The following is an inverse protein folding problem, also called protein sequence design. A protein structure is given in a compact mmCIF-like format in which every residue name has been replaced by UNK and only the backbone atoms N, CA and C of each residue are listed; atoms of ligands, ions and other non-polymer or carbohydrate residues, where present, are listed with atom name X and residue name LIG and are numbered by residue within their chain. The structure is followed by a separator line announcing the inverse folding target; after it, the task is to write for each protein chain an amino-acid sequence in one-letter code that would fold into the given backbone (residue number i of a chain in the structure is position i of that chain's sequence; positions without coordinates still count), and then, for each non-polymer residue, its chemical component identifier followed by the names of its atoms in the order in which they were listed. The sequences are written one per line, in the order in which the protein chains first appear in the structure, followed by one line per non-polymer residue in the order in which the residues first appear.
data_IF_173609539033
#
_entry.id   IF_173609539033
#
_cell.length_a   1.000
_cell.length_b   1.000
_cell.length_c   1.000
_cell.angle_alpha   90.00
_cell.angle_beta   90.00
_cell.angle_gamma   90.00
#
_symmetry.space_group_name_H-M   'P 1'
#
loop_
_entity.id
_entity.type
_entity.pdbx_description
1 polymer ?
#
# COMPACT_ATOMS: atom_id res chain seq x y z
N UNK A 1 -12.12 9.33 13.47
CA UNK A 1 -12.62 10.28 14.66
C UNK A 1 -13.51 9.29 15.20
N UNK A 2 -13.77 9.18 16.47
CA UNK A 2 -14.80 8.63 17.51
C UNK A 2 -15.41 9.73 17.94
N UNK A 3 -16.86 9.82 18.57
CA UNK A 3 -17.40 10.25 19.57
C UNK A 3 -17.06 10.14 21.12
N UNK A 4 -17.63 10.36 22.06
CA UNK A 4 -17.63 10.38 23.22
C UNK A 4 -18.16 9.20 23.63
N UNK A 5 -18.84 8.34 23.09
CA UNK A 5 -19.60 7.17 22.87
C UNK A 5 -18.89 5.98 22.37
N UNK A 6 -17.86 6.12 21.65
CA UNK A 6 -17.16 5.50 20.78
C UNK A 6 -17.53 5.24 19.92
N UNK A 7 -18.34 5.24 18.79
CA UNK A 7 -18.77 5.33 17.72
C UNK A 7 -18.36 6.28 16.96
N UNK A 8 -17.86 5.46 15.61
CA UNK A 8 -16.78 6.20 14.31
C UNK A 8 -18.06 6.82 13.70
N UNK A 9 -17.52 8.21 13.62
CA UNK A 9 -18.18 9.15 13.13
C UNK A 9 -17.76 9.74 11.69
N UNK A 10 -16.39 9.27 11.12
CA UNK A 10 -15.96 9.69 9.97
C UNK A 10 -17.02 9.24 8.88
N UNK A 11 -17.24 9.65 7.55
CA UNK A 11 -17.46 9.32 6.69
C UNK A 11 -16.67 8.34 5.90
N UNK A 12 -15.39 8.27 5.72
CA UNK A 12 -14.55 7.85 5.55
C UNK A 12 -13.25 7.97 5.84
N UNK A 13 -12.43 6.72 5.73
CA UNK A 13 -11.05 6.25 6.25
C UNK A 13 -9.94 6.45 4.93
N UNK A 14 -9.48 7.84 4.79
CA UNK A 14 -8.62 7.66 3.31
C UNK A 14 -7.31 6.83 3.73
N UNK A 15 -7.30 6.31 2.39
CA UNK A 15 -5.77 5.37 2.00
C UNK A 15 -4.98 6.26 2.31
N UNK A 16 -3.40 5.67 3.20
CA UNK A 16 -2.16 6.28 3.20
C UNK A 16 -1.21 5.48 2.59
N UNK A 17 0.11 6.70 2.09
CA UNK A 17 1.13 5.99 1.12
C UNK A 17 2.16 4.71 1.93
N UNK A 18 1.62 3.82 1.60
CA UNK A 18 3.22 2.53 2.15
C UNK A 18 4.37 3.18 2.61
N UNK A 19 4.65 4.04 1.73
CA UNK A 19 6.02 4.77 1.60
C UNK A 19 6.83 5.89 2.57
N UNK A 20 5.24 6.53 2.78
CA UNK A 20 5.85 7.86 3.50
C UNK A 20 4.34 8.13 4.70
N UNK A 21 3.53 7.37 4.86
CA UNK A 21 2.51 7.16 5.33
C UNK A 21 1.18 8.62 5.59
N UNK A 22 1.67 9.35 4.24
CA UNK A 22 0.95 10.38 3.88
C UNK A 22 -0.26 9.75 3.92
N UNK A 23 -1.70 10.74 4.27
CA UNK A 23 -2.47 10.37 3.45
C UNK A 23 -2.75 10.40 2.05
N UNK A 24 -3.41 9.83 1.42
CA UNK A 24 -3.72 10.06 -0.59
C UNK A 24 -5.33 11.00 -0.19
N UNK A 25 -5.01 11.93 -0.84
CA UNK A 25 -6.15 12.67 -0.64
C UNK A 25 -7.26 12.71 -2.25
N UNK A 26 -8.39 12.87 -1.93
CA UNK A 26 -9.32 12.85 -2.95
C UNK A 26 -8.73 13.31 -4.33
N UNK A 27 -7.74 14.21 -4.28
CA UNK A 27 -7.54 15.09 -5.70
C UNK A 27 -5.95 14.31 -6.17
N UNK A 28 -5.33 13.12 -5.31
CA UNK A 28 -4.07 12.62 -5.49
C UNK A 28 -4.60 11.86 -6.98
N UNK A 29 -4.83 12.56 -8.08
CA UNK A 29 -4.93 11.82 -9.24
C UNK A 29 -4.04 10.76 -9.79
N UNK A 30 -2.73 11.23 -8.93
CA UNK A 30 -1.34 10.46 -9.16
C UNK A 30 -0.97 9.17 -8.10
N UNK A 31 -1.94 9.03 -7.80
CA UNK A 31 -1.69 8.26 -6.95
C UNK A 31 -2.45 6.65 -7.02
N UNK A 32 -1.17 5.77 -7.12
CA UNK A 32 -1.66 4.12 -7.58
C UNK A 32 -1.40 3.14 -6.36
N UNK A 33 -2.13 2.41 -6.88
CA UNK A 33 -2.17 1.40 -6.15
C UNK A 33 -1.74 -0.05 -6.86
N UNK A 34 -0.54 -0.70 -6.01
CA UNK A 34 -0.21 -1.98 -6.56
C UNK A 34 -0.45 -3.42 -6.09
N UNK A 35 -0.74 -4.43 -6.96
CA UNK A 35 -0.90 -5.29 -5.95
C UNK A 35 -0.06 -6.54 -6.60
N UNK A 36 0.86 -6.99 -5.85
CA UNK A 36 1.60 -7.66 -6.11
C UNK A 36 1.60 -9.27 -5.48
N UNK A 37 1.16 -10.27 -6.73
CA UNK A 37 0.29 -11.14 -6.76
C UNK A 37 1.42 -12.66 -6.03
N UNK A 38 0.80 -13.35 -5.10
CA UNK A 38 1.78 -14.29 -4.74
C UNK A 38 1.47 -15.96 -5.49
N UNK A 39 2.57 -16.22 -5.41
CA UNK A 39 3.38 -17.29 -6.14
C UNK A 39 3.05 -18.52 -5.65
N UNK A 40 2.73 -20.00 -5.58
CA UNK A 40 2.94 -21.32 -4.64
C UNK A 40 4.64 -21.30 -5.22
N UNK A 41 4.75 -22.92 -4.52
CA UNK A 41 6.08 -23.63 -4.87
C UNK A 41 6.33 -23.79 -6.23
N UNK A 42 5.55 -24.05 -6.89
CA UNK A 42 5.46 -24.40 -8.62
C UNK A 42 5.89 -23.07 -9.52
N UNK A 43 5.59 -21.60 -8.89
CA UNK A 43 4.93 -20.50 -9.77
C UNK A 43 4.37 -19.85 -10.37
N UNK A 44 3.43 -21.01 -9.83
CA UNK A 44 1.85 -20.26 -9.54
C UNK A 44 1.01 -19.36 -9.47
N UNK A 45 0.51 -18.53 -9.40
CA UNK A 45 -0.34 -17.53 -8.89
C UNK A 45 -1.65 -18.68 -7.80
N UNK A 46 -1.33 -17.92 -6.44
CA UNK A 46 -2.05 -18.33 -5.43
C UNK A 46 -3.23 -17.98 -5.12
N UNK A 47 -4.30 -17.05 -5.61
CA UNK A 47 -4.88 -16.21 -5.60
C UNK A 47 -5.07 -14.73 -4.47
N UNK A 48 -3.73 -15.24 -3.45
CA UNK A 48 -2.99 -14.15 -3.13
C UNK A 48 -2.51 -12.36 -3.44
N UNK A 49 -2.49 -11.64 -2.62
CA UNK A 49 -2.39 -10.62 -2.82
C UNK A 49 -1.39 -9.33 -1.79
N UNK A 50 -0.03 -8.63 -1.69
CA UNK A 50 0.27 -7.62 -1.17
C UNK A 50 -0.29 -6.25 -2.18
N UNK A 51 -0.66 -5.31 -1.34
CA UNK A 51 -1.33 -4.32 -1.62
C UNK A 51 -0.34 -3.33 -1.54
N UNK A 52 0.38 -2.28 -2.31
CA UNK A 52 0.95 -1.53 -1.83
C UNK A 52 0.26 0.16 -2.59
N UNK A 53 0.28 1.07 -1.72
CA UNK A 53 -0.35 2.62 -1.92
C UNK A 53 0.74 3.52 -1.89
N UNK A 54 0.99 3.99 -3.40
CA UNK A 54 2.01 4.95 -3.37
C UNK A 54 1.26 6.41 -3.69
N UNK A 55 1.81 7.43 -2.85
CA UNK A 55 1.21 8.73 -3.65
C UNK A 55 1.58 9.34 -4.66
N UNK A 56 0.98 10.25 -5.09
CA UNK A 56 1.94 11.12 -6.34
C UNK A 56 3.15 11.85 -5.91
N UNK A 57 3.40 12.57 -4.53
CA UNK A 57 4.56 12.96 -4.55
C UNK A 57 5.91 12.45 -4.91
N UNK A 58 5.71 10.40 -3.84
CA UNK A 58 6.70 9.62 -4.02
C UNK A 58 6.71 9.67 -5.19
N UNK A 59 5.98 9.40 -5.93
CA UNK A 59 6.18 9.01 -8.08
C UNK A 59 6.76 10.51 -8.31
N UNK A 60 6.36 11.58 -8.54
CA UNK A 60 6.90 12.79 -9.08
C UNK A 60 8.10 12.99 -8.41
N UNK A 61 8.89 12.85 -7.18
CA UNK A 61 9.89 12.75 -6.92
C UNK A 61 11.08 11.95 -7.15
N UNK A 62 10.71 11.07 -7.68
CA UNK A 62 11.52 9.48 -8.86
C UNK A 62 11.98 8.40 -7.95
N UNK A 63 11.43 8.74 -6.12
CA UNK A 63 11.41 7.45 -5.23
C UNK A 63 10.50 6.30 -5.06
N UNK A 64 9.52 6.38 -5.58
CA UNK A 64 8.73 5.40 -6.24
C UNK A 64 9.27 3.74 -6.49
N UNK A 65 10.11 3.60 -7.34
CA UNK A 65 10.72 2.38 -7.78
C UNK A 65 11.04 1.95 -5.99
N UNK A 66 12.55 2.74 -5.93
CA UNK A 66 13.45 2.08 -4.91
C UNK A 66 12.93 2.28 -3.28
N UNK A 67 11.31 2.93 -3.26
CA UNK A 67 10.34 3.15 -1.98
C UNK A 67 9.66 1.60 -2.19
N UNK A 68 9.01 0.89 -2.94
CA UNK A 68 8.43 -0.09 -3.55
C UNK A 68 9.18 -1.37 -3.46
N UNK A 69 11.06 -1.40 -3.54
CA UNK A 69 12.02 -2.42 -3.29
C UNK A 69 11.99 -2.30 -2.23
N UNK A 70 12.29 -1.57 -1.48
CA UNK A 70 12.29 -1.49 0.04
C UNK A 70 11.42 -2.29 0.81
N UNK A 71 9.85 -1.85 0.59
CA UNK A 71 8.71 -1.98 0.84
C UNK A 71 8.95 -3.65 0.62
N UNK A 72 8.83 -4.15 -0.21
CA UNK A 72 8.78 -5.43 -1.12
C UNK A 72 9.31 -6.34 -0.29
N UNK A 73 10.91 -6.23 -0.27
CA UNK A 73 12.00 -6.87 0.19
C UNK A 73 11.48 -7.28 1.71
N UNK A 74 10.57 -6.40 2.43
CA UNK A 74 10.23 -6.68 3.84
C UNK A 74 8.93 -7.04 4.10
N UNK A 75 7.89 -7.13 3.15
CA UNK A 75 6.62 -8.21 3.06
C UNK A 75 7.35 -9.21 2.69
N UNK A 76 8.30 -9.39 2.00
CA UNK A 76 8.62 -10.83 1.16
C UNK A 76 8.76 -11.81 2.23
N UNK A 77 9.62 -11.36 3.41
CA UNK A 77 9.83 -12.04 4.24
C UNK A 77 8.81 -12.26 5.04
N UNK A 78 8.20 -11.59 5.23
CA UNK A 78 6.71 -11.93 5.85
C UNK A 78 5.75 -13.00 5.38
N UNK A 79 5.66 -12.77 4.32
CA UNK A 79 5.00 -13.91 3.49
C UNK A 79 5.42 -14.57 3.17
N UNK A 80 6.47 -15.49 3.20
CA UNK A 80 7.25 -16.66 2.52
C UNK A 80 7.58 -16.63 1.25
N UNK A 81 7.22 -15.73 0.72
CA UNK A 81 7.14 -15.68 -1.17
C UNK A 81 8.92 -15.64 -1.50
N UNK A 82 9.70 -16.74 -1.62
CA UNK A 82 10.96 -16.65 -1.66
C UNK A 82 11.51 -17.26 -3.07
#
# INVERSE_FOLDING_TARGET
MQNEEGAMVDLYVPRKCSATNRIITAKDHASVQINIGHVDENGLYDGRFTTFALSGFVRAQGDADGSLDRLWQKKKAEVKQL
#
